data_IF_509377230420
#
_entry.id   IF_509377230420
#
_cell.length_a   1.000
_cell.length_b   1.000
_cell.length_c   1.000
_cell.angle_alpha   90.00
_cell.angle_beta   90.00
_cell.angle_gamma   90.00
#
_symmetry.space_group_name_H-M   'P 1'
#
loop_
_entity.id
_entity.type
_entity.pdbx_description
1 polymer ?
#
# COMPACT_ATOMS: atom_id res chain seq x y z
N UNK A 1 -15.12 24.43 -14.73
CA UNK A 1 -14.98 23.19 -14.51
C UNK A 1 -13.51 23.38 -14.16
N UNK A 2 -13.00 22.47 -12.90
CA UNK A 2 -11.70 22.44 -12.74
C UNK A 2 -11.04 22.07 -13.78
N UNK A 3 -9.85 22.47 -14.40
CA UNK A 3 -8.88 22.51 -14.99
C UNK A 3 -8.02 20.88 -14.73
N UNK A 4 -7.83 20.60 -13.62
CA UNK A 4 -6.82 19.30 -12.92
C UNK A 4 -7.32 18.41 -13.93
N UNK A 5 -8.84 17.76 -13.96
CA UNK A 5 -9.70 16.59 -14.07
C UNK A 5 -8.92 15.98 -15.70
N UNK A 6 -8.41 16.92 -16.30
CA UNK A 6 -7.85 16.76 -17.56
C UNK A 6 -6.58 16.84 -18.45
N UNK A 7 -5.78 17.49 -17.23
CA UNK A 7 -4.79 17.16 -17.60
C UNK A 7 -3.72 16.14 -16.91
N UNK A 8 -3.33 15.39 -18.33
CA UNK A 8 -2.24 13.94 -18.70
C UNK A 8 -0.94 14.96 -18.18
N UNK A 9 -0.36 14.08 -17.47
CA UNK A 9 1.39 14.42 -17.24
C UNK A 9 1.97 15.18 -18.64
N UNK A 10 1.62 14.47 -19.45
CA UNK A 10 2.26 15.11 -20.89
C UNK A 10 2.19 16.40 -21.01
N UNK A 11 0.86 17.29 -20.58
CA UNK A 11 0.66 18.61 -21.06
C UNK A 11 1.06 19.14 -19.64
N UNK A 12 1.38 18.29 -18.55
CA UNK A 12 1.70 19.00 -17.65
C UNK A 12 3.11 19.36 -17.40
N UNK A 13 3.86 18.41 -17.95
CA UNK A 13 5.51 18.90 -18.77
C UNK A 13 5.78 19.54 -19.56
N UNK A 14 5.04 19.69 -20.25
CA UNK A 14 5.25 20.88 -21.68
C UNK A 14 5.20 22.43 -21.36
N UNK A 15 6.62 22.85 -21.26
CA UNK A 15 6.41 24.36 -20.63
C UNK A 15 6.13 24.51 -19.04
N UNK A 16 6.00 23.49 -18.53
CA UNK A 16 6.37 23.52 -16.93
C UNK A 16 4.65 24.29 -16.74
N UNK A 17 3.78 23.50 -17.70
CA UNK A 17 1.82 23.76 -17.35
C UNK A 17 1.63 23.56 -16.32
N UNK A 18 1.96 22.33 -15.49
CA UNK A 18 1.54 22.57 -13.75
C UNK A 18 1.80 23.33 -12.51
N UNK A 19 2.52 24.29 -13.37
CA UNK A 19 3.07 25.63 -11.97
C UNK A 19 1.84 26.45 -11.87
N UNK A 20 1.10 26.20 -13.44
CA UNK A 20 -0.68 27.45 -13.24
C UNK A 20 -1.68 26.44 -12.48
N UNK A 21 -1.63 25.37 -12.35
CA UNK A 21 -2.47 25.07 -11.73
C UNK A 21 -2.16 24.73 -10.02
N UNK A 22 -0.87 25.28 -10.00
CA UNK A 22 -1.18 25.19 -8.08
C UNK A 22 -1.70 26.49 -7.82
N UNK A 23 -2.74 26.42 -7.20
CA UNK A 23 -3.43 27.61 -6.41
C UNK A 23 -3.55 27.56 -5.02
N UNK A 24 -3.24 28.75 -4.15
CA UNK A 24 -3.17 29.29 -2.93
C UNK A 24 -1.86 29.62 -2.72
N UNK A 25 -1.81 30.06 -1.23
CA UNK A 25 -0.64 30.87 -0.77
C UNK A 25 0.00 29.16 -0.49
N UNK A 26 1.22 29.52 -0.86
CA UNK A 26 2.26 28.54 -0.88
C UNK A 26 3.60 29.19 -0.07
N UNK A 27 3.68 28.33 1.20
CA UNK A 27 5.12 28.16 1.92
C UNK A 27 5.96 28.19 1.43
N UNK A 28 7.50 28.23 2.31
CA UNK A 28 8.53 27.83 1.51
C UNK A 28 8.77 26.69 1.29
N UNK A 29 8.20 25.45 2.64
CA UNK A 29 8.19 24.44 2.05
C UNK A 29 7.48 23.76 0.74
N UNK A 30 6.42 23.92 0.90
CA UNK A 30 5.77 23.51 -0.44
C UNK A 30 6.36 23.78 -1.91
N UNK A 31 7.03 25.15 -1.73
CA UNK A 31 7.23 25.45 -2.64
C UNK A 31 8.95 24.96 -2.85
N UNK A 32 9.62 24.31 -2.16
CA UNK A 32 10.74 23.17 -1.68
C UNK A 32 10.66 21.67 -2.36
N UNK A 33 9.04 21.44 -1.51
CA UNK A 33 8.82 20.05 -2.72
C UNK A 33 8.49 20.20 -4.22
N UNK A 34 7.72 21.23 -4.81
CA UNK A 34 7.28 22.06 -5.71
C UNK A 34 9.26 21.33 -6.47
N UNK A 35 10.01 22.11 -5.90
CA UNK A 35 11.40 22.38 -7.22
C UNK A 35 12.09 21.04 -7.38
N UNK A 36 11.91 19.92 -6.02
CA UNK A 36 12.44 19.02 -6.14
C UNK A 36 11.59 17.95 -7.16
N UNK A 37 10.28 18.22 -6.91
CA UNK A 37 9.38 17.32 -8.27
C UNK A 37 9.77 17.79 -9.33
N UNK A 38 9.61 19.20 -9.76
CA UNK A 38 10.17 19.51 -11.19
C UNK A 38 11.91 18.88 -11.47
N UNK A 39 12.50 19.10 -10.68
CA UNK A 39 14.43 18.58 -11.21
C UNK A 39 13.90 16.72 -11.41
N UNK A 40 13.22 16.53 -10.57
CA UNK A 40 13.31 15.15 -10.73
C UNK A 40 12.51 14.15 -12.04
N UNK A 41 11.35 15.07 -12.58
CA UNK A 41 10.48 14.71 -13.42
C UNK A 41 11.13 15.75 -15.28
N UNK A 42 12.14 16.88 -14.95
CA UNK A 42 12.40 17.30 -15.86
C UNK A 42 12.95 16.22 -16.89
N UNK A 43 13.40 15.30 -16.76
CA UNK A 43 14.37 15.05 -17.64
C UNK A 43 13.52 13.36 -17.34
N UNK A 44 12.74 13.05 -17.53
CA UNK A 44 11.44 12.02 -17.95
C UNK A 44 11.31 11.68 -19.31
N UNK A 45 11.83 11.28 -19.95
CA UNK A 45 11.11 11.17 -21.37
C UNK A 45 9.97 10.22 -21.32
N UNK A 46 9.04 10.98 -21.53
CA UNK A 46 7.36 10.27 -21.78
C UNK A 46 7.48 9.98 -23.25
N UNK A 47 6.92 8.44 -23.32
CA UNK A 47 7.05 7.50 -24.46
C UNK A 47 5.00 7.33 -24.86
N UNK A 48 4.94 7.27 -26.18
CA UNK A 48 3.52 6.87 -26.19
C UNK A 48 2.74 5.66 -26.46
N UNK A 49 3.80 4.68 -25.67
CA UNK A 49 3.42 3.05 -25.05
C UNK A 49 2.51 3.19 -24.19
N UNK A 50 1.69 2.36 -24.38
CA UNK A 50 0.57 2.74 -22.67
C UNK A 50 0.94 2.43 -21.45
N UNK A 51 1.13 2.90 -20.90
CA UNK A 51 1.27 2.21 -18.91
C UNK A 51 1.04 0.97 -18.58
N UNK A 52 2.43 0.74 -18.08
CA UNK A 52 2.11 -0.74 -17.53
C UNK A 52 2.11 -0.97 -15.65
N UNK A 53 1.21 -1.77 -15.58
CA UNK A 53 1.01 -1.44 -14.22
C UNK A 53 2.04 -2.93 -13.58
N UNK A 54 3.19 -2.43 -12.86
CA UNK A 54 4.29 -3.35 -12.42
C UNK A 54 3.80 -3.64 -10.81
N UNK A 55 3.44 -5.15 -10.88
CA UNK A 55 3.83 -5.29 -8.90
C UNK A 55 4.57 -5.06 -8.73
N UNK A 56 5.47 -4.84 -7.70
CA UNK A 56 6.81 -4.80 -7.47
C UNK A 56 7.21 -5.89 -6.25
N UNK A 57 6.55 -6.24 -6.18
CA UNK A 57 6.34 -7.40 -4.87
C UNK A 57 6.42 -8.73 -5.14
N UNK A 58 6.68 -9.23 -7.08
CA UNK A 58 6.57 -10.07 -7.70
C UNK A 58 8.10 -9.97 -9.10
N UNK A 59 8.75 -10.95 -8.71
CA UNK A 59 9.71 -10.85 -9.74
C UNK A 59 9.10 -10.80 -11.61
N UNK A 60 7.74 -11.19 -11.51
CA UNK A 60 7.32 -11.45 -12.56
C UNK A 60 6.57 -10.05 -13.15
N UNK A 61 6.48 -9.19 -12.15
CA UNK A 61 5.83 -7.72 -11.93
C UNK A 61 4.17 -8.26 -11.97
N UNK A 62 3.39 -9.22 -12.31
CA UNK A 62 2.28 -9.08 -12.44
C UNK A 62 1.89 -9.18 -10.75
N UNK A 63 0.18 -8.74 -10.69
CA UNK A 63 -0.68 -8.43 -10.25
C UNK A 63 -1.47 -9.67 -9.82
N UNK A 64 -1.57 -10.21 -8.11
CA UNK A 64 -2.36 -11.28 -8.34
C UNK A 64 -2.95 -10.76 -6.14
N UNK A 65 -4.40 -11.48 -6.67
CA UNK A 65 -5.11 -11.05 -4.89
C UNK A 65 -4.10 -12.07 -4.35
N UNK A 66 -3.50 -12.90 -4.20
CA UNK A 66 -2.63 -13.76 -3.71
C UNK A 66 -1.12 -12.64 -3.21
N UNK A 67 -0.58 -12.44 -4.08
CA UNK A 67 0.81 -11.33 -3.84
C UNK A 67 0.50 -10.18 -3.24
N UNK A 68 -0.42 -9.61 -3.57
CA UNK A 68 -0.82 -8.54 -2.41
C UNK A 68 -1.00 -9.03 -1.25
N UNK A 69 -1.69 -10.13 -0.98
CA UNK A 69 -2.25 -10.83 0.53
C UNK A 69 -1.15 -10.46 1.04
N UNK A 70 0.03 -11.83 0.38
CA UNK A 70 1.29 -11.62 1.14
C UNK A 70 2.21 -10.57 1.32
N UNK A 71 2.14 -9.67 0.50
CA UNK A 71 2.98 -8.40 0.69
C UNK A 71 2.69 -7.65 1.67
N UNK A 72 1.08 -7.42 2.06
CA UNK A 72 0.24 -6.74 2.67
C UNK A 72 0.55 -7.08 4.40
N UNK A 73 0.54 -8.58 4.60
CA UNK A 73 0.65 -9.47 5.38
C UNK A 73 2.00 -9.74 5.98
N UNK A 74 3.07 -9.73 5.35
CA UNK A 74 4.38 -9.48 5.29
C UNK A 74 4.93 -9.31 7.06
N UNK A 75 5.38 -10.25 7.55
CA UNK A 75 5.32 -10.25 9.03
C UNK A 75 4.30 -10.88 9.94
N UNK A 76 3.84 -10.80 9.05
CA UNK A 76 2.33 -11.55 9.66
C UNK A 76 2.82 -12.87 10.71
N UNK A 77 2.11 -12.87 12.10
CA UNK A 77 2.30 -14.04 12.87
C UNK A 77 1.46 -15.24 12.11
N UNK A 78 2.85 -16.34 11.74
CA UNK A 78 2.39 -17.37 11.03
C UNK A 78 1.95 -18.60 12.24
N UNK A 79 0.54 -19.18 11.94
CA UNK A 79 0.57 -20.32 13.14
C UNK A 79 0.72 -20.96 12.07
N UNK A 80 1.71 -21.81 12.85
CA UNK A 80 1.80 -23.28 11.74
C UNK A 80 -0.11 -24.44 12.37
N UNK A 81 -0.31 -23.95 13.32
CA UNK A 81 -1.50 -24.61 13.48
C UNK A 81 -2.93 -24.37 13.07
N UNK A 82 -2.55 -23.74 11.74
CA UNK A 82 -4.23 -22.29 11.23
C UNK A 82 -4.67 -24.01 10.60
N UNK A 83 -3.69 -24.57 9.91
CA UNK A 83 -5.27 -25.75 9.14
C UNK A 83 -5.83 -26.34 10.45
N UNK A 84 -5.42 -27.03 11.63
CA UNK A 84 -6.14 -27.60 12.72
C UNK A 84 -6.81 -27.18 13.02
N UNK A 85 -6.38 -25.86 13.10
CA UNK A 85 -8.15 -24.95 14.07
C UNK A 85 -8.98 -24.63 13.08
N UNK A 86 -8.83 -24.50 11.23
CA UNK A 86 -9.37 -23.52 10.98
C UNK A 86 -10.31 -24.90 9.89
N UNK A 87 -9.37 -25.85 9.34
CA UNK A 87 -10.05 -27.02 8.61
C UNK A 87 -10.92 -27.95 9.79
N UNK A 88 -11.06 -27.91 11.09
CA UNK A 88 -11.67 -28.96 11.39
C UNK A 88 -13.51 -28.51 11.93
N UNK A 89 -14.10 -29.38 12.18
CA UNK A 89 -15.72 -29.71 12.36
C UNK A 89 -16.46 -28.65 13.41
N UNK A 90 -15.28 -28.28 14.04
CA UNK A 90 -15.61 -27.19 15.26
C UNK A 90 -16.56 -25.98 15.11
N UNK A 91 -17.17 -25.89 15.95
CA UNK A 91 -18.28 -24.51 16.05
C UNK A 91 -17.34 -23.41 15.81
N UNK A 92 -17.70 -22.22 15.06
CA UNK A 92 -16.80 -21.26 14.66
C UNK A 92 -16.29 -20.73 16.14
N UNK A 93 -17.06 -20.92 17.64
CA UNK A 93 -16.82 -20.19 18.40
C UNK A 93 -15.60 -20.94 19.25
N UNK A 94 -15.45 -22.23 18.71
CA UNK A 94 -14.63 -23.42 19.00
C UNK A 94 -12.92 -22.88 18.30
N UNK A 95 -13.22 -22.45 17.18
CA UNK A 95 -12.22 -21.83 16.22
C UNK A 95 -11.45 -20.98 16.60
N UNK A 96 -12.77 -19.98 17.38
CA UNK A 96 -12.16 -18.23 17.35
C UNK A 96 -11.02 -18.78 18.72
N UNK A 97 -11.92 -19.40 19.60
CA UNK A 97 -11.18 -19.86 20.54
C UNK A 97 -10.09 -20.38 20.71
N UNK A 98 -9.64 -21.84 20.10
CA UNK A 98 -7.93 -21.96 19.40
C UNK A 98 -7.52 -21.44 19.08
N UNK A 99 -7.98 -20.29 18.00
CA UNK A 99 -6.98 -19.28 17.15
C UNK A 99 -6.65 -18.15 18.48
N UNK A 100 -7.28 -17.71 18.95
CA UNK A 100 -6.37 -16.68 20.37
C UNK A 100 -5.62 -17.59 21.55
N UNK A 101 -5.97 -18.86 21.52
CA UNK A 101 -4.76 -19.74 22.30
C UNK A 101 -4.19 -20.03 21.90
N UNK A 102 -3.76 -20.49 20.36
CA UNK A 102 -2.53 -20.48 19.77
C UNK A 102 -1.51 -19.41 20.10
N UNK A 103 -2.11 -18.19 20.36
CA UNK A 103 -1.45 -16.79 19.52
C UNK A 103 -1.64 -16.15 20.91
N UNK A 104 -1.15 -16.82 22.28
CA UNK A 104 -1.11 -16.62 23.47
C UNK A 104 -1.83 -15.51 23.63
N UNK A 105 -3.19 -15.06 23.38
CA UNK A 105 -4.05 -13.70 23.48
C UNK A 105 -5.45 -14.01 24.11
N UNK A 106 -5.50 -15.71 24.86
CA UNK A 106 -6.16 -15.82 25.57
C UNK A 106 -6.28 -14.84 27.26
N UNK A 107 -7.27 -14.63 27.59
CA UNK A 107 -7.08 -13.66 28.91
C UNK A 107 -7.44 -15.49 30.15
N UNK A 108 -5.86 -15.80 30.47
CA UNK A 108 -5.48 -16.45 31.11
C UNK A 108 -4.55 -15.67 32.51
N UNK A 109 -4.14 -15.75 33.95
CA UNK A 109 -3.23 -15.37 34.76
C UNK A 109 -2.16 -15.85 33.74
N UNK A 110 -1.41 -16.33 33.22
CA UNK A 110 -0.63 -16.17 32.92
C UNK A 110 -0.54 -14.54 31.67
N UNK A 111 -1.14 -14.25 31.15
CA UNK A 111 -0.92 -13.17 30.20
C UNK A 111 -1.07 -11.87 31.42
N UNK A 112 -1.89 -12.10 32.27
CA UNK A 112 -1.97 -11.50 33.18
C UNK A 112 -0.63 -10.73 33.72
N UNK A 113 0.78 -12.02 33.89
CA UNK A 113 1.77 -12.18 34.43
C UNK A 113 2.87 -11.37 33.78
N UNK A 114 2.41 -11.02 32.45
CA UNK A 114 3.52 -10.42 31.44
C UNK A 114 3.39 -9.02 31.12
N UNK A 115 2.55 -8.43 31.80
CA UNK A 115 1.54 -6.87 31.62
C UNK A 115 2.02 -6.03 33.23
#
# INVERSE_FOLDING_TARGET
>A
KRRWKLQTVFVGLQANAWAHDIHGMLGIHEIGQYIQLWHAVEHTTLTTEPDRLLWKWTSSGSYSAKSCYQATFQGSIHSSSWKFIWKNWAPLRVRIFHWLSDQDRCWTADRLARH
#
